data_IF_885857124408
#
_entry.id   IF_885857124408
#
_cell.length_a   1.000
_cell.length_b   1.000
_cell.length_c   1.000
_cell.angle_alpha   90.00
_cell.angle_beta   90.00
_cell.angle_gamma   90.00
#
_symmetry.space_group_name_H-M   'P 1'
#
loop_
_entity.id
_entity.type
_entity.pdbx_description
1 polymer ?
#
# COMPACT_ATOMS: atom_id res chain seq x y z
N UNK A 1 -25.91 15.95 16.93
CA UNK A 1 -25.73 15.35 15.69
C UNK A 1 -24.32 15.90 15.52
N UNK A 2 -23.97 16.86 15.20
CA UNK A 2 -22.64 17.25 14.75
C UNK A 2 -21.32 16.98 15.70
N UNK A 3 -21.64 17.00 16.92
CA UNK A 3 -20.46 16.29 17.97
C UNK A 3 -19.96 15.11 17.62
N UNK A 4 -20.47 14.22 17.92
CA UNK A 4 -19.94 12.62 16.96
C UNK A 4 -19.65 12.53 15.76
N UNK A 5 -20.03 13.78 14.85
CA UNK A 5 -19.73 13.56 13.40
C UNK A 5 -18.16 13.67 13.36
N UNK A 6 -17.66 14.86 13.98
CA UNK A 6 -16.64 15.66 14.42
C UNK A 6 -15.56 14.29 14.96
N UNK A 7 -16.42 13.78 15.84
CA UNK A 7 -15.18 12.58 16.54
C UNK A 7 -15.31 11.37 15.70
N UNK A 8 -15.66 11.60 14.58
CA UNK A 8 -15.65 9.77 14.06
C UNK A 8 -14.73 10.41 13.18
N UNK A 9 -15.11 11.77 12.43
CA UNK A 9 -14.05 12.35 11.90
C UNK A 9 -12.22 12.85 12.30
N UNK A 10 -12.33 12.42 13.24
CA UNK A 10 -11.15 12.97 13.73
C UNK A 10 -10.23 11.59 14.28
N UNK A 11 -11.21 10.39 14.87
CA UNK A 11 -10.82 9.00 14.92
C UNK A 11 -10.52 8.64 13.52
N UNK A 12 -11.34 8.71 12.48
CA UNK A 12 -10.58 8.32 11.29
C UNK A 12 -9.39 9.09 10.46
N UNK A 13 -9.57 10.63 10.69
CA UNK A 13 -8.01 11.30 10.50
C UNK A 13 -7.01 10.48 11.29
N UNK A 14 -7.01 10.44 12.56
CA UNK A 14 -6.05 9.75 13.48
C UNK A 14 -5.30 8.06 13.15
N UNK A 15 -6.66 7.41 12.72
CA UNK A 15 -6.40 6.22 11.97
C UNK A 15 -5.67 6.84 10.84
N UNK A 16 -5.82 7.83 9.69
CA UNK A 16 -4.60 7.68 8.61
C UNK A 16 -3.44 8.09 8.79
N UNK A 17 -2.98 8.69 10.46
CA UNK A 17 -1.85 9.18 10.84
C UNK A 17 -1.12 7.64 10.96
N UNK A 18 -1.61 6.25 10.85
CA UNK A 18 -0.87 5.29 11.99
C UNK A 18 -0.28 4.65 10.91
N UNK A 19 -0.47 4.54 9.61
CA UNK A 19 0.50 3.68 8.71
C UNK A 19 2.03 4.64 8.00
N UNK A 20 2.53 3.64 7.46
CA UNK A 20 3.73 4.57 6.64
C UNK A 20 4.65 3.44 5.74
N UNK A 21 3.85 2.42 5.49
CA UNK A 21 4.03 1.60 4.48
C UNK A 21 3.56 1.59 2.84
N UNK A 22 3.90 1.49 1.98
CA UNK A 22 3.15 1.20 0.74
C UNK A 22 3.08 -0.25 0.19
N UNK A 23 1.94 -0.66 -0.49
CA UNK A 23 1.83 -2.51 -1.30
C UNK A 23 1.31 -1.44 -2.30
N UNK A 24 1.17 -2.62 -3.53
CA UNK A 24 0.64 -2.88 -4.94
C UNK A 24 -0.84 -2.42 -4.78
N UNK A 25 -1.26 -1.73 -5.46
CA UNK A 25 -2.93 -1.49 -4.99
C UNK A 25 -3.53 -1.94 -5.59
N UNK A 26 -4.88 -2.39 -5.19
CA UNK A 26 -5.82 -3.41 -5.19
C UNK A 26 -6.45 -4.07 -6.56
N UNK A 27 -6.07 -5.49 -7.13
CA UNK A 27 -6.41 -5.85 -8.43
C UNK A 27 -7.81 -6.08 -8.42
N UNK A 28 -8.47 -6.38 -7.41
CA UNK A 28 -9.83 -6.71 -7.16
C UNK A 28 -11.16 -5.17 -7.29
N UNK A 29 -10.12 -4.03 -6.87
CA UNK A 29 -11.14 -3.04 -7.01
C UNK A 29 -11.14 -2.63 -8.39
N UNK A 30 -9.82 -2.42 -8.99
CA UNK A 30 -9.48 -1.85 -10.72
C UNK A 30 -10.33 -2.91 -11.19
N UNK A 31 -10.58 -4.45 -11.56
CA UNK A 31 -11.51 -5.01 -11.82
C UNK A 31 -13.02 -5.00 -11.73
N UNK A 32 -13.50 -4.28 -10.19
CA UNK A 32 -14.31 -4.13 -10.31
C UNK A 32 -15.08 -3.12 -10.30
N UNK A 33 -14.63 -1.61 -10.71
CA UNK A 33 -14.94 -0.69 -11.09
C UNK A 33 -16.42 -0.77 -11.91
N UNK A 34 -17.57 0.07 -11.56
CA UNK A 34 -18.48 0.22 -12.74
C UNK A 34 -18.02 0.61 -13.93
N UNK A 35 -18.37 0.25 -15.19
CA UNK A 35 -18.33 -0.02 -16.66
C UNK A 35 -19.19 1.84 -16.19
N UNK A 36 -18.26 2.85 -16.67
CA UNK A 36 -19.11 4.10 -17.52
C UNK A 36 -19.66 4.85 -16.40
N UNK A 37 -18.75 4.43 -15.32
CA UNK A 37 -19.04 5.16 -13.82
C UNK A 37 -18.04 5.59 -13.03
N UNK A 38 -18.31 6.11 -11.99
CA UNK A 38 -17.19 6.38 -10.72
C UNK A 38 -17.49 5.36 -9.80
N UNK A 39 -16.55 5.07 -8.74
CA UNK A 39 -16.31 4.41 -7.39
C UNK A 39 -15.90 5.13 -6.79
N UNK A 40 -16.10 4.92 -5.34
CA UNK A 40 -15.20 4.85 -4.09
C UNK A 40 -15.30 4.26 -3.74
N UNK A 41 -13.77 3.50 -2.98
CA UNK A 41 -13.49 2.91 -2.43
C UNK A 41 -13.49 2.68 -0.79
N UNK A 42 -13.21 2.16 -0.02
CA UNK A 42 -12.79 1.94 1.38
C UNK A 42 -12.42 0.77 1.59
N UNK A 43 -11.42 0.48 2.37
CA UNK A 43 -10.66 -0.69 2.84
C UNK A 43 -9.52 -0.57 3.99
N UNK A 44 -9.13 -1.60 3.83
CA UNK A 44 -7.70 -1.79 4.49
C UNK A 44 -7.05 -3.03 4.11
N UNK A 45 -5.30 -3.11 4.67
CA UNK A 45 -4.54 -3.81 4.19
C UNK A 45 -4.07 -4.12 5.00
N UNK A 46 -3.74 -5.39 5.67
CA UNK A 46 -2.32 -6.10 6.38
C UNK A 46 -1.34 -6.51 5.78
N UNK A 47 -0.16 -6.20 6.22
CA UNK A 47 0.87 -6.74 5.52
C UNK A 47 1.46 -7.23 6.54
N UNK A 48 1.73 -8.35 6.51
CA UNK A 48 3.21 -9.26 7.40
C UNK A 48 4.52 -9.43 6.28
N UNK A 49 5.31 -10.21 7.13
CA UNK A 49 6.43 -10.53 6.00
C UNK A 49 7.86 -10.20 7.04
N UNK A 50 8.98 -10.88 6.69
CA UNK A 50 10.28 -10.56 7.30
C UNK A 50 10.23 -9.60 7.72
N UNK A 51 10.88 -9.36 8.75
CA UNK A 51 10.88 -7.94 9.16
C UNK A 51 12.70 -8.14 9.40
N UNK A 52 13.75 -7.46 8.24
CA UNK A 52 14.91 -7.34 8.86
C UNK A 52 15.14 -7.03 9.93
N UNK A 53 15.59 -7.01 11.45
CA UNK A 53 16.33 -6.45 12.00
C UNK A 53 17.82 -6.27 12.08
N UNK A 54 18.23 -5.11 11.12
CA UNK A 54 19.25 -4.48 10.80
C UNK A 54 19.98 -4.09 12.31
N UNK A 55 20.58 -4.72 12.99
CA UNK A 55 21.18 -3.80 13.46
C UNK A 55 22.40 -3.27 12.89
N UNK A 56 22.41 -1.88 12.59
CA UNK A 56 23.11 -1.32 12.26
C UNK A 56 24.25 -0.19 13.12
N UNK A 57 25.13 -0.85 13.23
CA UNK A 57 26.32 0.23 14.08
C UNK A 57 27.00 0.98 13.81
N UNK A 58 26.29 1.89 13.74
CA UNK A 58 27.05 3.54 13.60
C UNK A 58 28.06 4.05 14.59
N UNK A 59 29.52 3.39 14.53
CA UNK A 59 30.21 4.10 15.76
C UNK A 59 31.51 4.71 14.92
N UNK A 60 31.77 5.88 15.97
CA UNK A 60 33.09 6.66 14.93
C UNK A 60 34.11 5.55 15.13
N UNK A 61 34.88 5.44 14.49
CA UNK A 61 36.36 3.95 14.29
C UNK A 61 37.03 3.95 15.55
N UNK A 62 36.78 4.67 16.53
CA UNK A 62 37.77 5.02 18.18
C UNK A 62 36.94 5.47 19.36
N UNK A 63 35.89 4.96 19.43
CA UNK A 63 35.45 4.93 21.35
C UNK A 63 33.97 4.02 21.47
N UNK A 64 34.34 3.77 22.14
CA UNK A 64 32.97 2.90 23.27
C UNK A 64 32.26 3.38 23.18
N UNK A 65 31.18 4.04 22.37
CA UNK A 65 29.87 3.80 22.85
C UNK A 65 29.07 3.32 21.32
N UNK A 66 28.53 2.21 21.78
CA UNK A 66 28.10 1.63 20.61
C UNK A 66 26.16 2.46 20.79
N UNK A 67 25.91 3.20 19.24
CA UNK A 67 25.07 3.45 19.63
C UNK A 67 23.90 2.01 18.49
N UNK A 68 23.37 1.62 19.05
CA UNK A 68 22.47 0.44 18.59
C UNK A 68 21.46 1.14 18.05
N UNK A 69 21.06 0.73 16.36
CA UNK A 69 20.13 1.60 15.95
C UNK A 69 19.60 -0.14 15.58
N UNK A 70 17.81 0.21 16.23
CA UNK A 70 16.73 -1.13 15.28
C UNK A 70 16.06 -0.40 14.26
N UNK A 71 16.04 -1.11 13.51
CA UNK A 71 14.89 -0.48 12.60
C UNK A 71 13.93 -2.07 12.31
N UNK A 72 12.89 -1.69 12.38
CA UNK A 72 11.73 -2.50 12.51
C UNK A 72 10.60 -2.26 11.37
N UNK A 73 10.43 -2.99 10.32
CA UNK A 73 8.74 -3.00 9.46
C UNK A 73 8.46 -3.96 10.14
N UNK A 74 7.43 -3.47 11.20
CA UNK A 74 6.09 -4.88 12.13
C UNK A 74 5.02 -4.77 10.92
N UNK A 75 4.61 -5.35 10.67
CA UNK A 75 3.09 -6.15 10.58
C UNK A 75 2.17 -5.08 10.52
N UNK A 76 1.84 -4.29 9.99
CA UNK A 76 0.29 -3.87 10.31
C UNK A 76 -0.56 -2.96 9.22
N UNK A 77 -1.54 -2.86 9.65
CA UNK A 77 -2.89 -2.45 8.79
C UNK A 77 -3.06 -1.27 8.22
N UNK A 78 -3.11 -1.01 6.95
CA UNK A 78 -3.43 0.50 6.64
C UNK A 78 -4.83 0.76 5.85
N UNK A 79 -5.39 2.05 6.25
CA UNK A 79 -6.79 2.57 5.57
C UNK A 79 -6.30 2.58 4.47
N UNK A 80 -7.20 2.13 3.11
CA UNK A 80 -7.02 2.84 1.87
C UNK A 80 -8.62 3.64 1.30
N UNK A 81 -8.28 4.49 0.60
CA UNK A 81 -9.32 5.13 0.16
C UNK A 81 -8.76 5.54 -1.33
N UNK A 82 -9.69 4.79 -2.51
CA UNK A 82 -9.32 5.37 -3.54
C UNK A 82 -10.91 5.69 -4.22
N UNK A 83 -10.22 6.65 -5.53
CA UNK A 83 -11.54 6.53 -6.36
C UNK A 83 -10.93 6.35 -7.78
N UNK A 84 -12.42 5.55 -8.43
CA UNK A 84 -11.78 5.17 -9.54
C UNK A 84 -12.81 5.92 -10.52
N UNK A 85 -12.77 6.31 -11.47
CA UNK A 85 -13.58 6.65 -12.97
C UNK A 85 -12.90 5.71 -13.80
N UNK A 86 -14.41 5.22 -14.42
CA UNK A 86 -13.98 4.00 -15.62
C UNK A 86 -14.86 4.74 -16.75
N UNK A 87 -14.30 4.53 -18.39
CA UNK A 87 -14.70 3.91 -19.09
C UNK A 87 -15.12 2.51 -19.73
N UNK A 88 -15.70 2.21 -21.42
CA UNK A 88 -15.64 0.63 -21.01
C UNK A 88 -14.72 -0.21 -21.24
N UNK A 89 -13.47 0.97 -21.25
CA UNK A 89 -12.49 -0.39 -21.37
C UNK A 89 -10.73 0.36 -20.76
N UNK A 90 -11.04 1.73 -20.03
CA UNK A 90 -9.72 2.32 -19.42
C UNK A 90 -10.32 2.66 -17.55
N UNK A 91 -9.66 2.52 -16.81
CA UNK A 91 -10.22 2.80 -15.48
C UNK A 91 -8.90 4.13 -15.29
N UNK A 92 -9.03 4.93 -14.90
CA UNK A 92 -8.19 6.17 -13.99
C UNK A 92 -8.61 5.88 -12.40
N UNK A 93 -7.74 6.20 -11.62
CA UNK A 93 -7.67 6.16 -10.13
C UNK A 93 -7.20 6.73 -9.45
N UNK A 94 -7.47 7.58 -8.30
CA UNK A 94 -6.63 8.42 -7.03
C UNK A 94 -7.02 7.28 -6.06
N UNK A 95 -5.53 7.26 -5.29
CA UNK A 95 -5.95 6.67 -3.86
C UNK A 95 -5.09 7.97 -3.01
N UNK A 96 -5.46 7.43 -1.93
CA UNK A 96 -4.86 7.63 -0.11
C UNK A 96 -4.73 6.87 0.45
N UNK A 97 -3.35 6.33 0.66
CA UNK A 97 -3.26 5.40 1.02
C UNK A 97 -1.78 5.29 2.02
N UNK A 98 -2.07 5.24 3.22
CA UNK A 98 -0.78 5.28 4.52
C UNK A 98 0.05 6.40 3.59
N UNK A 99 -0.50 7.86 3.59
CA UNK A 99 -0.22 9.01 3.29
C UNK A 99 1.24 9.28 1.90
N UNK A 100 0.76 7.64 1.28
CA UNK A 100 1.27 8.32 -0.41
C UNK A 100 -0.10 8.44 -1.28
N UNK A 101 -0.07 9.36 -2.18
CA UNK A 101 -0.69 9.70 -3.27
C UNK A 101 -0.33 9.16 -4.15
N UNK A 102 -1.68 8.72 -4.83
CA UNK A 102 -1.15 7.69 -6.04
C UNK A 102 -2.21 7.63 -6.81
N UNK A 103 -1.84 7.81 -8.98
CA UNK A 103 -2.75 7.69 -9.63
C UNK A 103 -2.51 6.12 -9.96
N UNK A 104 -3.76 5.99 -10.90
CA UNK A 104 -3.64 4.55 -11.20
C UNK A 104 -4.03 4.80 -12.42
N UNK A 105 -3.27 4.13 -13.73
CA UNK A 105 -4.32 3.88 -15.48
C UNK A 105 -4.41 3.05 -15.70
N UNK A 106 -5.03 2.38 -16.57
CA UNK A 106 -4.79 0.86 -16.93
C UNK A 106 -6.26 0.79 -17.84
N UNK A 107 -5.94 -0.46 -18.83
CA UNK A 107 -6.86 -1.10 -19.85
C UNK A 107 -7.45 -1.98 -19.04
N UNK A 108 -8.87 -2.44 -19.20
CA UNK A 108 -9.61 -3.27 -18.53
C UNK A 108 -9.94 -3.70 -18.95
N UNK A 109 -10.66 -5.31 -19.34
CA UNK A 109 -11.69 -5.91 -20.37
C UNK A 109 -12.42 -6.85 -19.07
N UNK A 110 -13.11 -7.86 -19.68
CA UNK A 110 -14.09 -8.98 -18.84
C UNK A 110 -13.01 -9.77 -18.11
N UNK A 111 -11.97 -10.21 -19.01
CA UNK A 111 -11.46 -11.38 -18.35
C UNK A 111 -9.94 -11.11 -17.67
N UNK A 112 -9.25 -9.43 -18.34
CA UNK A 112 -8.55 -9.06 -18.38
C UNK A 112 -8.31 -7.38 -17.93
N UNK A 113 -7.03 -7.40 -17.29
CA UNK A 113 -6.85 -6.41 -17.34
C UNK A 113 -4.90 -5.89 -16.88
N UNK A 114 -4.65 -4.54 -16.97
CA UNK A 114 -3.27 -3.90 -16.72
C UNK A 114 -3.10 -2.60 -15.99
N UNK A 115 -2.87 -2.57 -15.10
CA UNK A 115 -2.64 -1.45 -13.97
C UNK A 115 -1.62 -1.12 -14.15
N UNK A 116 -1.50 0.31 -14.21
CA UNK A 116 0.22 0.93 -14.10
C UNK A 116 -0.10 1.74 -12.66
N UNK A 117 0.69 2.18 -11.80
CA UNK A 117 0.70 3.30 -10.52
C UNK A 117 1.79 3.45 -10.55
N UNK A 118 1.66 5.12 -10.34
CA UNK A 118 2.62 6.32 -9.68
C UNK A 118 2.43 6.79 -8.86
N UNK A 119 2.95 7.32 -7.98
CA UNK A 119 2.84 7.95 -6.38
C UNK A 119 4.17 8.64 -5.94
N UNK A 120 3.77 9.35 -4.79
CA UNK A 120 4.47 10.32 -3.97
C UNK A 120 4.41 9.34 -2.53
N UNK A 121 5.57 9.11 -1.75
CA UNK A 121 5.61 8.92 -0.84
C UNK A 121 5.79 10.04 0.13
N UNK A 122 5.43 10.53 1.41
CA UNK A 122 6.24 11.73 1.76
C UNK A 122 7.16 11.17 2.49
N UNK A 123 8.21 11.98 2.50
CA UNK A 123 9.38 11.46 3.30
C UNK A 123 9.25 12.55 4.83
N UNK A 124 9.92 11.99 5.73
CA UNK A 124 10.33 12.80 6.87
C UNK A 124 10.18 14.23 7.14
N UNK A 125 9.79 15.08 7.21
CA UNK A 125 10.08 16.87 7.33
C UNK A 125 10.98 17.40 8.72
N UNK A 126 11.75 16.08 9.08
CA UNK A 126 12.25 16.24 10.39
C UNK A 126 14.08 16.42 9.70
N UNK A 127 14.63 15.74 8.78
CA UNK A 127 15.59 16.07 7.67
C UNK A 127 15.54 16.64 6.86
N UNK A 128 15.80 17.67 6.37
CA UNK A 128 15.81 18.73 5.14
C UNK A 128 16.57 18.70 3.86
N UNK A 129 16.95 16.75 4.07
CA UNK A 129 17.37 16.34 2.97
C UNK A 129 16.56 15.20 2.29
N UNK A 130 15.45 14.77 3.20
CA UNK A 130 14.51 13.56 2.45
C UNK A 130 13.86 13.94 1.01
N UNK A 131 14.12 13.85 0.25
CA UNK A 131 12.78 13.82 -0.84
C UNK A 131 11.99 12.66 -0.84
N UNK A 132 10.81 13.64 -0.83
CA UNK A 132 9.76 12.41 -1.52
C UNK A 132 10.45 11.09 -2.15
N UNK A 133 9.99 10.20 -2.00
CA UNK A 133 10.51 9.21 -2.70
C UNK A 133 8.98 8.65 -3.35
N UNK A 134 9.46 8.62 -5.16
CA UNK A 134 8.62 7.83 -5.64
C UNK A 134 8.49 6.35 -5.64
N UNK A 135 7.02 6.38 -5.72
CA UNK A 135 6.38 4.92 -6.02
C UNK A 135 5.88 4.29 -7.19
N UNK A 136 6.13 3.15 -7.23
CA UNK A 136 5.03 2.85 -8.92
C UNK A 136 5.30 1.32 -9.17
N UNK A 137 4.58 1.10 -10.22
CA UNK A 137 4.49 0.01 -10.50
C UNK A 137 3.87 -0.76 -11.70
N UNK A 138 3.62 -2.05 -12.55
CA UNK A 138 2.48 -2.44 -13.17
C UNK A 138 2.37 -3.81 -12.59
N UNK A 139 0.75 -4.28 -12.95
CA UNK A 139 0.34 -5.88 -12.53
C UNK A 139 -0.72 -5.98 -13.72
N UNK A 140 -0.62 -7.31 -14.12
CA UNK A 140 -1.64 -7.97 -14.92
C UNK A 140 -2.60 -8.30 -14.07
N UNK A 141 -3.57 -8.48 -14.41
CA UNK A 141 -4.52 -9.04 -13.35
C UNK A 141 -5.68 -10.28 -14.65
N UNK A 142 -5.59 -11.21 -14.09
CA UNK A 142 -6.70 -12.09 -15.10
C UNK A 142 -7.99 -12.65 -13.83
N UNK A 143 -9.18 -12.46 -14.40
CA UNK A 143 -10.62 -12.29 -13.84
C UNK A 143 -11.72 -13.37 -14.72
N UNK A 144 -11.79 -14.28 -13.71
CA UNK A 144 -12.54 -15.15 -13.62
C UNK A 144 -14.34 -14.97 -13.58
N UNK A 145 -15.14 -14.42 -14.01
CA UNK A 145 -16.66 -14.31 -13.67
C UNK A 145 -17.10 -15.56 -13.47
N UNK A 146 -17.67 -16.26 -12.19
CA UNK A 146 -18.16 -17.18 -11.97
C UNK A 146 -19.73 -17.15 -11.79
N UNK A 147 -20.07 -15.94 -11.57
CA UNK A 147 -21.27 -15.42 -11.63
C UNK A 147 -21.37 -13.42 -11.49
N UNK A 148 -22.66 -13.24 -11.82
CA UNK A 148 -23.32 -11.88 -11.74
C UNK A 148 -22.20 -10.88 -10.62
N UNK A 149 -22.25 -11.71 -9.88
CA UNK A 149 -22.18 -11.16 -8.60
C UNK A 149 -20.83 -11.80 -7.51
N UNK A 150 -20.13 -12.83 -8.26
CA UNK A 150 -18.91 -13.61 -7.91
C UNK A 150 -17.82 -13.67 -9.14
N UNK A 151 -16.78 -13.23 -8.67
CA UNK A 151 -15.68 -12.77 -9.49
C UNK A 151 -14.10 -13.13 -8.81
N UNK A 152 -13.68 -14.34 -9.31
CA UNK A 152 -12.22 -14.33 -9.02
C UNK A 152 -11.05 -14.27 -9.89
N UNK A 153 -10.29 -13.97 -9.29
CA UNK A 153 -9.26 -13.50 -10.27
C UNK A 153 -7.17 -13.74 -9.53
N UNK A 154 -6.69 -13.66 -10.31
CA UNK A 154 -5.18 -13.61 -10.23
C UNK A 154 -4.71 -12.32 -10.71
N UNK A 155 -3.27 -11.82 -10.12
CA UNK A 155 -2.52 -11.00 -10.29
C UNK A 155 -1.05 -11.18 -10.00
N UNK A 156 -0.37 -10.46 -11.11
CA UNK A 156 1.15 -10.30 -11.00
C UNK A 156 1.41 -9.30 -11.16
N UNK A 157 2.91 -8.80 -10.57
CA UNK A 157 3.04 -7.27 -10.16
C UNK A 157 4.60 -7.12 -10.16
N UNK A 158 5.17 -6.54 -10.80
CA UNK A 158 6.44 -5.44 -10.27
C UNK A 158 6.19 -4.03 -9.48
N UNK A 159 6.81 -3.72 -8.58
CA UNK A 159 6.80 -2.95 -8.51
C UNK A 159 7.89 -2.18 -7.72
N UNK A 160 7.83 -0.79 -7.40
CA UNK A 160 8.81 -0.23 -6.29
C UNK A 160 7.98 0.53 -5.20
N UNK A 161 8.23 0.00 -4.28
CA UNK A 161 7.58 1.22 -3.11
C UNK A 161 8.62 1.10 -1.63
N UNK A 162 7.61 1.73 -0.81
CA UNK A 162 8.50 2.86 -0.13
C UNK A 162 7.91 1.69 1.52
N UNK A 163 8.91 2.07 2.36
CA UNK A 163 8.23 1.61 4.12
C UNK A 163 9.14 2.76 4.49
N UNK A 164 8.57 3.03 6.01
CA UNK A 164 8.83 3.55 7.08
C UNK A 164 9.78 2.77 7.96
N UNK A 165 10.82 3.00 7.92
CA UNK A 165 12.19 2.62 9.10
C UNK A 165 12.10 3.62 10.30
N UNK A 166 11.93 2.76 11.55
CA UNK A 166 12.22 3.87 12.75
C UNK A 166 13.21 3.59 13.37
N UNK A 167 13.98 4.17 13.72
CA UNK A 167 15.61 4.12 14.34
C UNK A 167 14.92 4.80 15.81
N UNK A 168 15.48 3.58 16.64
CA UNK A 168 15.42 3.78 18.06
C UNK A 168 16.87 4.26 18.23
N UNK A 169 17.26 4.84 19.23
CA UNK A 169 18.51 6.05 19.89
C UNK A 169 18.61 5.70 20.96
N UNK A 170 19.25 4.49 21.98
CA UNK A 170 19.00 4.57 23.32
C UNK A 170 19.45 5.99 24.52
N UNK A 171 20.59 6.29 23.47
CA UNK A 171 20.92 7.82 24.70
C UNK A 171 20.32 9.07 24.07
N UNK A 172 19.23 9.23 23.36
CA UNK A 172 18.00 10.31 23.25
C UNK A 172 16.95 10.81 23.22
N UNK A 173 15.86 9.49 23.00
CA UNK A 173 14.89 9.50 23.04
C UNK A 173 14.08 10.13 21.80
N UNK A 174 14.64 10.41 20.64
CA UNK A 174 14.47 10.98 19.35
C UNK A 174 14.22 9.65 18.74
N UNK A 175 13.45 9.14 18.11
CA UNK A 175 12.90 8.19 17.17
C UNK A 175 13.51 8.88 15.76
N UNK A 176 14.09 8.88 14.85
CA UNK A 176 14.37 8.70 13.77
C UNK A 176 13.29 8.30 12.41
N UNK A 177 12.56 8.63 12.02
CA UNK A 177 12.19 7.99 10.80
C UNK A 177 12.29 8.25 9.72
N UNK A 178 12.41 7.77 8.91
CA UNK A 178 12.80 7.88 7.51
C UNK A 178 11.97 6.78 6.51
N UNK A 179 11.84 6.79 4.98
CA UNK A 179 11.05 5.88 4.47
C UNK A 179 12.76 5.43 3.09
N UNK A 180 12.92 4.50 3.31
CA UNK A 180 13.45 3.27 2.84
C UNK A 180 12.50 2.84 1.43
N UNK A 181 13.47 2.41 0.48
CA UNK A 181 12.68 1.93 -1.16
C UNK A 181 12.94 1.05 -1.30
N UNK A 182 11.81 -0.35 -1.64
CA UNK A 182 12.25 -1.61 -2.67
C UNK A 182 11.65 -1.85 -3.52
N UNK A 183 12.34 -2.87 -4.42
CA UNK A 183 11.77 -3.36 -5.65
C UNK A 183 11.30 -4.83 -4.98
N UNK A 184 10.14 -5.22 -5.38
CA UNK A 184 9.53 -6.26 -5.65
C UNK A 184 8.71 -6.97 -6.54
N UNK A 185 8.59 -8.38 -6.89
CA UNK A 185 7.81 -8.88 -7.57
C UNK A 185 6.78 -9.75 -6.94
N UNK A 186 5.73 -9.75 -7.36
CA UNK A 186 5.22 -10.59 -6.65
C UNK A 186 3.38 -10.98 -7.53
N UNK A 187 2.77 -12.26 -6.80
CA UNK A 187 1.62 -12.74 -7.17
C UNK A 187 0.79 -12.53 -6.04
N UNK A 188 -0.55 -12.76 -6.61
CA UNK A 188 -1.92 -12.59 -5.89
C UNK A 188 -3.26 -13.29 -6.48
N UNK A 189 -4.06 -13.48 -5.47
CA UNK A 189 -5.16 -13.99 -5.74
C UNK A 189 -6.62 -13.12 -5.46
N UNK A 190 -7.52 -13.39 -5.91
CA UNK A 190 -8.56 -12.01 -4.96
C UNK A 190 -9.86 -13.14 -5.45
N UNK A 191 -11.03 -12.59 -4.54
CA UNK A 191 -12.50 -12.62 -4.43
C UNK A 191 -13.13 -11.88 -4.66
N UNK A 192 -13.85 -11.09 -5.54
CA UNK A 192 -14.89 -10.19 -5.02
C UNK A 192 -16.34 -10.94 -5.24
N UNK A 193 -17.61 -10.29 -4.23
CA UNK A 193 -18.62 -10.76 -4.20
C UNK A 193 -19.42 -9.20 -4.19
N UNK A 194 -19.93 -9.30 -5.03
CA UNK A 194 -20.90 -7.76 -5.04
C UNK A 194 -19.77 -6.31 -5.30
N UNK A 195 -20.17 -5.66 -4.16
CA UNK A 195 -19.13 -4.61 -3.41
C UNK A 195 -17.93 -4.64 -3.16
N UNK A 196 -18.03 -6.29 -2.08
CA UNK A 196 -17.31 -6.35 -1.48
C UNK A 196 -15.88 -6.96 -2.37
N UNK A 197 -14.39 -7.16 -1.72
CA UNK A 197 -13.29 -7.71 -2.34
C UNK A 197 -12.53 -8.48 -1.05
N UNK A 198 -12.09 -9.43 -1.43
CA UNK A 198 -10.85 -9.65 -0.53
C UNK A 198 -9.39 -9.98 -1.31
N UNK A 199 -8.94 -9.80 -1.32
CA UNK A 199 -7.45 -10.08 -2.01
C UNK A 199 -6.18 -10.32 -0.97
N UNK A 200 -5.50 -11.22 -1.68
CA UNK A 200 -4.15 -12.08 -0.75
C UNK A 200 -3.21 -11.93 -1.88
N UNK A 201 -2.10 -11.52 -1.69
CA UNK A 201 -1.08 -11.24 -2.13
C UNK A 201 0.48 -12.07 -1.52
N UNK A 202 1.59 -12.39 -2.75
CA UNK A 202 2.85 -12.90 -1.81
C UNK A 202 3.37 -11.84 -2.80
N UNK A 203 4.71 -10.93 -2.25
CA UNK A 203 5.65 -10.20 -2.40
C UNK A 203 7.37 -10.63 -2.15
N UNK A 204 7.62 -10.76 -3.25
CA UNK A 204 9.45 -11.31 -2.59
C UNK A 204 10.16 -10.05 -3.58
N UNK A 205 11.23 -9.42 -3.03
CA UNK A 205 12.10 -8.32 -2.85
C UNK A 205 12.80 -8.47 -3.60
N UNK A 206 12.92 -7.70 -4.97
CA UNK A 206 14.34 -7.62 -5.71
C UNK A 206 15.75 -7.46 -5.41
N UNK A 207 16.33 -8.67 -4.60
CA UNK A 207 17.74 -8.12 -4.51
C UNK A 207 17.96 -8.50 -3.32
N UNK A 208 17.00 -9.11 -1.96
CA UNK A 208 16.94 -9.14 -0.68
C UNK A 208 16.19 -10.45 -0.88
N UNK A 209 16.41 -10.82 0.55
CA UNK A 209 15.88 -12.84 0.60
C UNK A 209 14.24 -12.31 1.97
N UNK A 210 13.61 -11.35 1.40
CA UNK A 210 12.68 -11.08 2.09
C UNK A 210 11.44 -10.95 1.52
N UNK A 211 10.08 -11.29 2.00
CA UNK A 211 8.91 -11.78 1.51
C UNK A 211 8.26 -11.37 2.30
N UNK A 212 6.86 -10.79 1.71
CA UNK A 212 5.95 -10.07 2.17
C UNK A 212 4.18 -10.64 2.11
N UNK A 213 3.56 -10.41 2.74
CA UNK A 213 2.35 -10.85 2.28
C UNK A 213 1.21 -9.50 2.72
N UNK A 214 0.05 -9.75 2.08
CA UNK A 214 -0.81 -8.64 1.61
C UNK A 214 -2.16 -9.66 1.95
N UNK A 215 -2.63 -8.92 3.18
CA UNK A 215 -4.11 -9.16 2.85
C UNK A 215 -5.11 -8.16 2.91
N UNK A 216 -6.11 -7.83 1.67
CA UNK A 216 -6.69 -6.84 1.62
C UNK A 216 -7.97 -6.78 1.45
N UNK A 217 -9.36 -6.21 2.28
CA UNK A 217 -10.13 -6.04 2.03
C UNK A 217 -10.77 -4.91 1.69
N UNK A 218 -11.90 -4.81 0.84
CA UNK A 218 -12.45 -3.23 0.11
C UNK A 218 -13.75 -3.15 0.20
N UNK A 219 -14.49 -2.56 0.18
CA UNK A 219 -16.12 -2.11 0.03
C UNK A 219 -15.90 -0.84 -1.36
N UNK A 220 -16.49 -1.03 -1.95
CA UNK A 220 -17.06 -0.17 -2.89
C UNK A 220 -18.49 0.41 -2.67
N UNK A 221 -18.50 1.99 -2.53
CA UNK A 221 -19.48 2.55 -2.72
C UNK A 221 -20.00 3.40 -4.27
N UNK A 222 -21.09 3.37 -4.68
CA UNK A 222 -21.62 4.22 -5.78
C UNK A 222 -21.02 3.40 -7.03
N UNK A 223 -20.98 1.72 -6.63
CA UNK A 223 -20.79 0.54 -7.97
C UNK A 223 -22.17 0.23 -8.97
#
# INVERSE_FOLDING_TARGET
MTRKFYSALLCVLALLLAGCSNHPPSAAQFMNVKKDGMSFVVGGTVRTGNVDNREVSYGPKNNTAHDQYYSYEEGYWNLDLVWFAATSHVVLGLALEDYTYRMFLGPRFQYFGVQGWAGLSPSDRRKEKDNPKVVGGVMLIEQFPISEKIKVGLSEHISRNSYKVINHTECCSMNEIYAEQYAEFGIGTYLTYKNFSFEFRYGREIGEPRNRFYFMTHYAFFN
#
